data_IF_012990788586
#
_entry.id   IF_012990788586
#
_cell.length_a   1.000
_cell.length_b   1.000
_cell.length_c   1.000
_cell.angle_alpha   90.00
_cell.angle_beta   90.00
_cell.angle_gamma   90.00
#
_symmetry.space_group_name_H-M   'P 1'
#
loop_
_entity.id
_entity.type
_entity.pdbx_description
1 polymer ?
#
# COMPACT_ATOMS: atom_id res chain seq x y z
N UNK A 1 -9.40 12.92 20.44
CA UNK A 1 -9.46 13.52 19.08
C UNK A 1 -10.46 13.20 18.28
N UNK A 2 -10.95 14.69 17.68
CA UNK A 2 -12.51 14.62 16.47
C UNK A 2 -11.50 14.08 15.20
N UNK A 3 -12.04 12.82 14.92
CA UNK A 3 -11.34 12.62 12.93
C UNK A 3 -12.21 13.27 11.87
N UNK A 4 -13.02 14.38 12.65
CA UNK A 4 -13.78 15.20 11.54
C UNK A 4 -13.37 16.59 11.06
N UNK A 5 -11.83 16.71 11.37
CA UNK A 5 -11.12 17.67 10.50
C UNK A 5 -10.07 17.42 10.09
N UNK A 6 -9.71 16.14 9.31
CA UNK A 6 -9.01 15.45 8.04
C UNK A 6 -9.11 16.64 7.08
N UNK A 7 -8.53 17.24 6.33
CA UNK A 7 -8.81 18.14 5.36
C UNK A 7 -8.13 16.90 4.23
N UNK A 8 -8.94 15.58 3.76
CA UNK A 8 -8.71 14.89 2.75
C UNK A 8 -8.41 15.53 1.50
N UNK A 9 -8.13 17.13 1.17
CA UNK A 9 -8.36 17.90 0.24
C UNK A 9 -6.79 18.09 -0.54
N UNK A 10 -5.43 17.46 0.27
CA UNK A 10 -4.16 17.15 -0.49
C UNK A 10 -4.03 15.95 -1.53
N UNK A 11 -3.99 15.89 -2.38
CA UNK A 11 -3.23 14.75 -3.54
C UNK A 11 -2.32 15.05 -2.89
N UNK A 12 -1.96 13.38 -2.93
CA UNK A 12 -0.67 12.73 -3.09
C UNK A 12 0.46 13.04 -3.51
N UNK A 13 1.85 13.20 -3.20
CA UNK A 13 2.40 14.14 -3.35
C UNK A 13 3.24 12.96 -4.48
N UNK A 14 4.61 13.13 -5.28
CA UNK A 14 4.93 11.90 -6.14
C UNK A 14 5.98 11.79 -4.80
N UNK A 15 6.45 10.62 -4.62
CA UNK A 15 7.49 10.48 -3.36
C UNK A 15 8.63 10.69 -4.34
N UNK A 16 9.82 11.17 -3.72
CA UNK A 16 11.11 11.53 -3.84
C UNK A 16 12.13 10.36 -4.17
N UNK A 17 13.17 10.01 -5.51
CA UNK A 17 13.37 9.03 -5.25
C UNK A 17 14.39 8.33 -4.27
N UNK A 18 15.31 9.67 -3.65
CA UNK A 18 16.23 9.14 -2.35
C UNK A 18 15.62 8.44 -1.25
N UNK A 19 14.21 9.09 -1.73
CA UNK A 19 13.16 8.46 -0.16
C UNK A 19 12.83 6.79 -0.41
N UNK A 20 12.58 6.35 -1.90
CA UNK A 20 12.14 5.02 -2.13
C UNK A 20 13.37 4.51 -1.90
N UNK A 21 14.36 5.17 -1.96
CA UNK A 21 15.95 4.43 -1.96
C UNK A 21 16.09 3.76 -0.24
N UNK A 22 15.96 4.77 0.21
CA UNK A 22 16.01 5.04 2.20
C UNK A 22 14.90 3.89 1.81
N UNK A 23 13.90 4.20 2.09
CA UNK A 23 12.73 3.39 2.62
C UNK A 23 13.23 1.75 2.30
N UNK A 24 13.76 1.47 1.06
CA UNK A 24 13.76 0.50 0.50
C UNK A 24 15.57 -0.21 1.61
N UNK A 25 16.04 0.30 1.71
CA UNK A 25 17.15 0.14 3.13
C UNK A 25 16.83 0.02 4.31
N UNK A 26 15.86 0.85 4.80
CA UNK A 26 15.53 0.77 6.10
C UNK A 26 14.70 -0.59 5.99
N UNK A 27 13.63 -1.07 4.99
CA UNK A 27 13.08 -2.30 4.99
C UNK A 27 13.84 -3.16 4.98
N UNK A 28 14.99 -3.46 4.49
CA UNK A 28 16.01 -4.33 4.35
C UNK A 28 16.62 -4.79 5.55
N UNK A 29 16.63 -2.93 6.16
CA UNK A 29 17.73 -3.54 7.62
C UNK A 29 16.69 -4.27 8.94
N UNK A 30 15.09 -3.73 8.64
CA UNK A 30 14.30 -4.43 9.35
C UNK A 30 13.89 -5.67 9.38
N UNK A 31 14.38 -6.41 7.90
CA UNK A 31 14.24 -7.86 7.85
C UNK A 31 15.55 -8.53 7.83
N UNK A 32 16.64 -7.73 8.52
CA UNK A 32 18.18 -8.43 9.01
C UNK A 32 17.28 -9.99 9.74
N UNK A 33 17.70 -11.07 9.10
CA UNK A 33 17.91 -12.19 11.03
C UNK A 33 16.45 -12.97 10.56
N UNK A 34 15.21 -12.38 9.69
CA UNK A 34 14.19 -12.74 9.18
C UNK A 34 14.04 -13.89 7.92
N UNK A 35 13.78 -15.00 7.68
CA UNK A 35 13.70 -15.56 6.75
C UNK A 35 12.57 -15.65 5.71
N UNK A 36 13.10 -15.06 4.73
CA UNK A 36 11.68 -14.93 3.53
C UNK A 36 12.16 -15.43 1.72
N UNK A 37 10.88 -15.99 1.32
CA UNK A 37 11.28 -15.91 -0.12
C UNK A 37 10.52 -15.40 -0.89
N UNK A 38 10.74 -14.49 -2.22
CA UNK A 38 9.72 -14.17 -3.06
C UNK A 38 10.17 -14.74 -4.21
N UNK A 39 8.38 -15.03 -4.68
CA UNK A 39 8.56 -15.41 -6.32
C UNK A 39 8.01 -14.46 -6.96
N UNK A 40 8.58 -14.13 -8.19
CA UNK A 40 7.71 -13.26 -8.87
C UNK A 40 7.24 -14.09 -10.56
N UNK A 41 6.50 -14.26 -10.50
CA UNK A 41 5.34 -14.78 -11.48
C UNK A 41 4.81 -13.69 -12.68
N UNK A 42 5.01 -14.01 -13.71
CA UNK A 42 4.06 -13.20 -15.04
C UNK A 42 4.93 -12.01 -14.75
N UNK A 43 5.88 -11.69 -14.36
CA UNK A 43 6.61 -9.79 -13.98
C UNK A 43 7.28 -9.76 -15.04
N UNK A 44 7.40 -10.19 -15.85
CA UNK A 44 8.51 -9.86 -16.84
C UNK A 44 8.19 -9.09 -17.60
N UNK A 45 9.27 -7.81 -17.64
CA UNK A 45 8.83 -6.47 -18.46
C UNK A 45 7.58 -5.82 -17.98
N UNK A 46 7.25 -5.66 -17.02
CA UNK A 46 6.28 -5.31 -16.41
C UNK A 46 7.09 -3.97 -15.45
N UNK A 47 6.64 -2.61 -16.60
CA UNK A 47 6.62 -1.46 -16.05
C UNK A 47 5.72 -0.53 -15.89
N UNK A 48 5.75 0.55 -14.76
CA UNK A 48 4.60 1.24 -14.08
C UNK A 48 4.03 1.98 -15.12
N UNK A 49 2.88 2.68 -15.04
CA UNK A 49 2.23 2.25 -14.05
C UNK A 49 1.68 1.26 -13.74
N UNK A 50 1.56 0.48 -12.52
CA UNK A 50 0.52 -1.08 -12.35
C UNK A 50 -0.47 -0.64 -10.96
N UNK A 51 -1.22 -0.79 -10.73
CA UNK A 51 -1.95 -1.13 -9.16
C UNK A 51 -1.23 -2.49 -8.52
N UNK A 52 -0.64 -2.61 -7.52
CA UNK A 52 -0.76 -3.70 -6.45
C UNK A 52 -1.60 -3.76 -5.05
N UNK A 53 -2.27 -4.90 -5.20
CA UNK A 53 -2.98 -5.44 -4.54
C UNK A 53 -2.42 -6.26 -3.97
N UNK A 54 -2.84 -6.28 -2.18
CA UNK A 54 -2.08 -6.96 -1.49
C UNK A 54 -2.95 -7.54 -0.53
N UNK A 55 -2.95 -8.83 0.13
CA UNK A 55 -3.60 -9.71 1.67
C UNK A 55 -2.76 -8.34 2.75
N UNK A 56 -3.17 -8.39 3.98
CA UNK A 56 -2.94 -7.30 4.76
C UNK A 56 -3.11 -8.31 6.42
N UNK A 57 -1.31 -8.40 6.75
CA UNK A 57 -1.65 -9.16 8.02
C UNK A 57 -0.95 -8.22 9.17
N UNK A 58 0.40 -7.81 8.76
CA UNK A 58 0.86 -7.07 9.77
C UNK A 58 1.97 -5.51 8.77
N UNK A 59 2.20 -5.27 9.66
CA UNK A 59 3.53 -3.81 9.28
C UNK A 59 4.56 -4.43 8.28
N UNK A 60 4.71 -5.92 8.38
CA UNK A 60 5.85 -6.51 8.12
C UNK A 60 5.95 -6.13 6.37
N UNK A 61 4.38 -5.87 5.95
CA UNK A 61 3.47 -6.39 4.47
C UNK A 61 4.35 -5.21 3.63
N UNK A 62 4.08 -4.31 4.25
CA UNK A 62 4.95 -2.37 3.43
C UNK A 62 6.39 -2.57 3.63
N UNK A 63 7.02 -3.82 4.36
CA UNK A 63 8.33 -3.63 4.42
C UNK A 63 9.03 -4.69 3.30
N UNK A 64 8.13 -5.72 2.79
CA UNK A 64 8.27 -6.77 2.26
C UNK A 64 7.66 -6.02 0.34
N UNK A 65 6.16 -5.24 0.65
CA UNK A 65 6.05 -4.27 -0.42
C UNK A 65 7.10 -3.91 -1.20
N UNK A 66 7.70 -2.95 -0.23
CA UNK A 66 9.00 -1.78 -0.40
C UNK A 66 9.86 -2.85 -1.54
N UNK A 67 10.18 -4.14 -0.90
CA UNK A 67 11.64 -5.12 -1.45
C UNK A 67 11.19 -5.29 -2.35
N UNK A 68 10.08 -5.53 -3.29
CA UNK A 68 9.84 -6.14 -4.55
C UNK A 68 9.14 -5.57 -5.74
N UNK A 69 8.93 -3.67 -5.36
CA UNK A 69 8.57 -2.82 -5.93
C UNK A 69 9.69 -1.88 -6.51
N UNK A 70 10.69 -1.89 -5.51
CA UNK A 70 11.97 -1.10 -5.65
C UNK A 70 12.41 -1.94 -6.95
N UNK A 71 12.70 0.16 -7.75
CA UNK A 71 13.22 1.10 -7.16
C UNK A 71 12.17 2.12 -8.03
N UNK A 72 11.14 1.65 -8.33
CA UNK A 72 9.43 2.53 -8.32
C UNK A 72 9.11 3.13 -7.78
N UNK A 73 8.30 4.05 -7.57
CA UNK A 73 7.50 5.07 -6.81
C UNK A 73 6.44 4.42 -6.00
N UNK A 74 6.20 4.27 -5.08
CA UNK A 74 4.91 3.75 -4.57
C UNK A 74 4.02 5.18 -3.72
N UNK A 75 2.99 4.66 -4.05
CA UNK A 75 1.85 5.73 -3.14
C UNK A 75 1.10 3.96 -2.67
N UNK A 76 0.83 4.56 -1.36
CA UNK A 76 0.19 3.30 -0.29
C UNK A 76 -1.23 4.08 0.12
N UNK A 77 -1.87 3.33 -0.24
CA UNK A 77 -3.31 3.83 0.23
C UNK A 77 -3.23 3.44 2.10
N UNK A 78 -3.38 4.23 2.90
CA UNK A 78 -3.67 3.87 4.39
C UNK A 78 -5.15 4.57 5.13
N UNK A 79 -5.26 3.84 5.78
CA UNK A 79 -6.76 4.32 6.26
C UNK A 79 -6.03 5.30 7.51
N UNK A 80 -7.20 6.01 7.64
CA UNK A 80 -6.83 7.94 8.00
C UNK A 80 -6.37 7.25 9.48
N UNK A 81 -7.12 6.53 10.29
CA UNK A 81 -6.52 6.49 11.53
C UNK A 81 -4.68 6.36 11.90
N UNK A 82 -4.45 5.47 10.68
CA UNK A 82 -2.97 5.41 10.54
C UNK A 82 -2.26 6.70 10.11
N UNK A 83 -2.85 7.21 9.25
CA UNK A 83 -2.36 8.74 8.46
C UNK A 83 -2.16 9.37 9.89
N UNK A 84 -2.84 9.38 10.67
CA UNK A 84 -3.04 10.90 11.47
C UNK A 84 -2.13 10.33 12.57
N UNK A 85 -1.61 9.36 13.17
CA UNK A 85 -0.59 9.28 14.09
C UNK A 85 1.02 9.92 13.42
N UNK A 86 1.30 10.74 12.24
CA UNK A 86 2.52 11.04 12.26
C UNK A 86 1.83 11.43 10.41
N UNK A 87 1.14 12.45 10.04
CA UNK A 87 0.70 13.26 8.89
C UNK A 87 2.18 13.79 8.03
N UNK A 88 2.99 14.05 8.96
CA UNK A 88 4.18 14.93 7.51
C UNK A 88 4.81 13.99 7.33
N UNK A 89 4.74 12.77 7.74
CA UNK A 89 5.58 11.27 7.33
C UNK A 89 4.55 10.78 6.10
N UNK A 90 3.53 11.00 6.51
CA UNK A 90 3.21 10.41 5.55
C UNK A 90 2.59 11.12 4.36
N UNK A 91 2.33 11.89 4.43
CA UNK A 91 2.40 12.89 3.06
C UNK A 91 3.76 13.03 2.39
N UNK A 92 4.83 13.11 3.05
CA UNK A 92 6.27 12.94 2.34
C UNK A 92 6.55 11.48 1.78
N UNK A 93 6.00 10.39 1.97
CA UNK A 93 6.08 9.09 1.74
C UNK A 93 4.71 8.77 0.60
N UNK A 94 3.89 10.22 0.30
CA UNK A 94 2.98 10.08 -0.69
C UNK A 94 1.72 8.75 -0.31
N UNK A 95 1.58 8.74 0.81
CA UNK A 95 0.14 8.21 1.40
C UNK A 95 -0.81 8.73 0.94
N UNK A 96 -2.10 8.33 0.67
CA UNK A 96 -3.16 8.52 -0.06
C UNK A 96 -4.16 8.04 1.79
N UNK A 97 -4.69 8.74 2.10
CA UNK A 97 -5.45 8.50 3.34
C UNK A 97 -6.58 8.31 2.94
N UNK A 98 -7.58 7.11 3.21
CA UNK A 98 -8.80 7.08 3.22
C UNK A 98 -9.56 6.39 4.52
N UNK A 99 -11.31 7.10 4.64
CA UNK A 99 -12.42 6.56 5.18
C UNK A 99 -12.43 5.34 5.11
N UNK A 100 -12.56 4.56 5.75
CA UNK A 100 -12.75 2.66 6.01
C UNK A 100 -14.35 3.35 5.50
N UNK A 101 -14.98 2.17 4.60
CA UNK A 101 -16.17 1.97 4.41
C UNK A 101 -17.20 3.59 3.72
N UNK A 102 -16.75 4.24 3.10
CA UNK A 102 -17.30 5.32 2.47
C UNK A 102 -16.88 5.60 1.16
N UNK A 103 -17.64 6.00 0.01
CA UNK A 103 -17.78 6.59 -1.46
C UNK A 103 -16.80 7.90 -0.74
N UNK A 104 -15.49 7.95 -1.34
CA UNK A 104 -14.70 8.90 -1.81
C UNK A 104 -13.81 9.04 -2.46
N UNK A 105 -15.10 9.92 -3.05
CA UNK A 105 -14.37 10.75 -4.58
C UNK A 105 -13.13 10.85 -4.70
N UNK A 106 -12.45 11.82 -3.37
CA UNK A 106 -10.97 12.01 -3.28
C UNK A 106 -9.84 10.97 -3.52
N UNK A 107 -10.31 9.56 -2.61
CA UNK A 107 -9.67 8.16 -3.17
C UNK A 107 -9.08 8.21 -4.44
N UNK A 108 -10.65 7.93 -5.61
CA UNK A 108 -10.77 7.77 -6.41
C UNK A 108 -9.42 8.86 -7.06
N UNK A 109 -9.73 10.25 -7.46
CA UNK A 109 -9.09 11.23 -7.77
C UNK A 109 -7.94 10.95 -7.58
N UNK A 110 -7.21 10.58 -6.13
CA UNK A 110 -5.61 10.48 -5.79
C UNK A 110 -5.58 9.24 -6.53
N UNK A 111 -6.21 8.39 -6.87
CA UNK A 111 -5.68 7.11 -7.43
C UNK A 111 -5.55 7.81 -8.93
N UNK A 112 -6.52 7.73 -9.65
CA UNK A 112 -6.30 8.44 -10.78
C UNK A 112 -5.18 9.01 -11.26
N UNK A 113 -4.62 10.07 -10.35
CA UNK A 113 -3.27 11.02 -10.04
C UNK A 113 -1.93 10.11 -10.63
N UNK A 114 -1.94 9.18 -9.20
CA UNK A 114 -0.81 8.46 -9.03
C UNK A 114 -0.68 7.68 -10.13
N UNK A 115 -1.99 7.35 -11.34
CA UNK A 115 -1.76 6.39 -12.26
C UNK A 115 -1.40 6.87 -13.05
N UNK A 116 -1.86 8.19 -13.62
CA UNK A 116 -1.76 8.43 -14.83
C UNK A 116 -0.23 8.96 -14.55
N UNK A 117 0.31 9.52 -13.64
CA UNK A 117 1.65 10.14 -13.90
C UNK A 117 2.84 9.28 -13.76
N UNK A 118 1.92 8.11 -13.94
CA UNK A 118 3.78 6.67 -14.06
C UNK A 118 3.84 5.71 -12.91
N UNK A 119 3.47 6.03 -11.76
CA UNK A 119 3.70 5.54 -10.51
C UNK A 119 2.79 4.81 -10.13
N UNK A 120 3.70 3.31 -8.96
CA UNK A 120 2.27 2.46 -8.59
C UNK A 120 1.80 2.47 -7.81
N UNK A 121 0.40 2.44 -7.67
CA UNK A 121 -0.31 2.34 -6.62
C UNK A 121 -0.52 1.28 -5.73
N UNK A 122 0.05 1.24 -4.40
CA UNK A 122 -0.62 0.28 -3.54
C UNK A 122 -2.03 0.22 -2.71
N UNK A 123 -1.96 -1.05 -2.47
CA UNK A 123 -3.81 -0.75 -1.61
C UNK A 123 -3.97 -2.04 -1.00
N UNK A 124 -4.47 -2.46 0.44
CA UNK A 124 -5.18 -3.50 1.04
C UNK A 124 -6.15 -3.36 1.01
N UNK A 125 -7.18 -4.03 -0.15
CA UNK A 125 -8.38 -4.36 -0.02
C UNK A 125 -9.25 -4.52 1.39
N UNK A 126 -8.83 -5.52 1.74
CA UNK A 126 -9.19 -5.92 3.16
C UNK A 126 -9.54 -4.85 4.19
N UNK A 127 -9.22 -3.33 3.96
CA UNK A 127 -8.84 -2.85 4.97
C UNK A 127 -8.87 -2.80 6.39
N UNK A 128 -8.02 -4.19 6.67
CA UNK A 128 -7.90 -5.00 8.40
C UNK A 128 -7.13 -5.56 8.21
N UNK A 129 -6.19 -5.78 9.24
CA UNK A 129 -5.00 -6.60 9.89
C UNK A 129 -5.92 -7.92 9.41
N UNK A 130 -5.33 -8.88 9.09
CA UNK A 130 -5.85 -10.56 9.46
C UNK A 130 -4.63 -11.16 10.24
N UNK A 131 -5.36 -11.43 11.45
CA UNK A 131 -4.40 -11.98 12.73
C UNK A 131 -4.02 -13.89 12.28
N UNK A 132 -5.38 -14.00 11.58
CA UNK A 132 -4.67 -15.67 11.61
C UNK A 132 -4.29 -15.81 10.09
N UNK A 133 -4.13 -14.82 9.38
CA UNK A 133 -3.48 -14.87 7.93
C UNK A 133 -4.22 -15.15 7.09
N UNK A 134 -5.73 -15.21 7.08
CA UNK A 134 -6.43 -15.82 6.47
C UNK A 134 -6.93 -14.36 5.46
N UNK A 135 -6.60 -14.61 4.18
CA UNK A 135 -7.90 -13.40 3.49
C UNK A 135 -9.14 -13.16 3.54
N UNK A 136 -9.47 -11.43 3.86
CA UNK A 136 -10.61 -11.61 4.49
C UNK A 136 -11.21 -11.70 3.16
N UNK A 137 -12.65 -10.70 3.16
CA UNK A 137 -13.73 -10.31 2.32
C UNK A 137 -13.17 -9.20 1.57
N UNK A 138 -13.34 -9.30 -0.18
CA UNK A 138 -12.79 -7.74 -0.95
C UNK A 138 -14.07 -7.03 -1.33
N UNK A 139 -14.57 -5.71 -1.37
CA UNK A 139 -15.17 -5.21 -2.15
C UNK A 139 -15.89 -5.29 -3.05
N UNK A 140 -16.82 -5.32 -3.16
CA UNK A 140 -17.06 -5.38 -5.11
C UNK A 140 -16.71 -4.43 -5.95
N UNK A 141 -16.71 -3.05 -4.61
CA UNK A 141 -16.03 -1.51 -5.73
C UNK A 141 -14.62 -1.77 -6.02
N UNK A 142 -13.84 -2.39 -5.60
CA UNK A 142 -12.84 -2.94 -6.18
C UNK A 142 -12.48 -3.62 -7.50
N UNK A 143 -13.38 -4.39 -8.16
CA UNK A 143 -13.41 -4.42 -9.38
C UNK A 143 -13.93 -3.63 -10.53
N UNK A 144 -14.95 -2.46 -9.59
CA UNK A 144 -15.24 -1.07 -10.37
C UNK A 144 -14.20 -0.22 -10.94
N UNK A 145 -12.88 -0.11 -10.17
CA UNK A 145 -11.72 0.96 -9.43
C UNK A 145 -10.76 0.37 -10.71
N UNK A 146 -10.32 -1.42 -10.44
CA UNK A 146 -9.61 -1.72 -11.56
C UNK A 146 -10.31 -1.15 -12.91
N UNK A 147 -11.65 -1.55 -13.47
CA UNK A 147 -11.77 -1.59 -14.48
C UNK A 147 -11.58 0.08 -15.14
N UNK A 148 -12.07 1.05 -13.74
CA UNK A 148 -12.14 1.95 -14.77
C UNK A 148 -10.32 2.91 -14.72
N UNK A 149 -9.25 2.28 -14.40
CA UNK A 149 -8.24 2.81 -14.28
C UNK A 149 -7.07 2.04 -15.40
N UNK A 150 -7.98 0.90 -15.96
CA UNK A 150 -7.06 0.43 -17.49
C UNK A 150 -5.57 0.44 -17.09
N UNK A 151 -5.01 -0.04 -15.79
CA UNK A 151 -3.94 -0.22 -15.61
C UNK A 151 -3.53 -2.15 -15.18
N UNK A 152 -2.52 -2.82 -15.45
CA UNK A 152 -2.00 -3.76 -14.95
C UNK A 152 -2.23 -3.88 -13.47
N UNK A 153 -3.39 -5.25 -13.04
CA UNK A 153 -3.22 -5.18 -11.70
C UNK A 153 -1.42 -6.59 -11.37
N UNK A 154 -1.43 -6.42 -10.54
CA UNK A 154 -0.02 -7.12 -9.37
C UNK A 154 -0.50 -7.62 -8.48
N UNK A 155 -0.96 -8.69 -8.01
CA UNK A 155 -1.18 -9.38 -6.63
C UNK A 155 0.10 -9.83 -5.94
N UNK A 156 0.09 -9.38 -4.70
CA UNK A 156 0.90 -9.57 -3.58
C UNK A 156 0.36 -10.25 -2.82
N UNK A 157 0.91 -11.93 -2.86
CA UNK A 157 0.33 -12.80 -1.26
C UNK A 157 1.41 -12.62 -0.70
N UNK A 158 0.73 -12.65 0.54
CA UNK A 158 1.42 -12.68 1.57
C UNK A 158 1.50 -14.20 2.58
N UNK A 159 2.43 -14.83 2.81
CA UNK A 159 2.04 -15.92 3.67
C UNK A 159 2.86 -16.30 5.13
N UNK A 160 2.69 -15.93 5.90
CA UNK A 160 3.24 -16.59 7.53
C UNK A 160 3.61 -14.94 8.06
N UNK A 161 3.22 -13.77 7.66
CA UNK A 161 3.51 -12.81 8.37
C UNK A 161 2.86 -12.24 9.08
N UNK A 162 1.32 -13.12 9.83
CA UNK A 162 0.73 -12.85 11.20
C UNK A 162 1.71 -13.31 12.08
N UNK A 163 2.57 -14.28 11.51
CA UNK A 163 3.57 -14.93 12.60
C UNK A 163 5.07 -13.83 12.89
N UNK A 164 4.63 -12.79 12.42
CA UNK A 164 6.17 -12.10 12.56
C UNK A 164 6.46 -11.76 13.88
N UNK A 165 4.84 -10.90 14.06
CA UNK A 165 4.58 -10.51 15.18
C UNK A 165 3.29 -10.32 15.48
N UNK A 166 2.66 -11.54 16.24
CA UNK A 166 1.58 -12.06 16.79
C UNK A 166 1.25 -10.64 17.86
N UNK A 167 -0.25 -10.77 17.86
CA UNK A 167 -0.79 -9.29 18.78
C UNK A 167 -1.12 -10.43 20.01
N UNK A 168 -0.30 -11.37 20.26
CA UNK A 168 -0.82 -12.00 21.82
C UNK A 168 0.47 -12.88 22.40
N UNK A 169 1.51 -12.41 21.92
CA UNK A 169 3.02 -12.25 22.29
C UNK A 169 3.03 -10.96 23.18
#
# INVERSE_FOLDING_TARGET
>A
KNPRRYKTAKYPIRQPLFLTGLIWVLSKCALIGKRYKVEKINMEGLKPPYMVLSNHMYFVDFMLGAQVTFPHRVNNVVSVDGYYRRPPLMELIGCIGTRKYTMDLHLIKSINKVLKRGDILCMYPEARYSPAGITSYMPESLGKLIRMNKVPVVAIVHHGNHLYSPFWN
#
